data_IF_618552916135
#
_entry.id   IF_618552916135
#
_cell.length_a   1.000
_cell.length_b   1.000
_cell.length_c   1.000
_cell.angle_alpha   90.00
_cell.angle_beta   90.00
_cell.angle_gamma   90.00
#
_symmetry.space_group_name_H-M   'P 1'
#
loop_
_entity.id
_entity.type
_entity.pdbx_description
1 polymer ?
#
# COMPACT_ATOMS: atom_id res chain seq x y z
N UNK A 1 -40.68 -4.51 26.86
CA UNK A 1 -39.61 -5.00 26.01
C UNK A 1 -39.80 -4.79 24.65
N UNK A 2 -39.82 -4.06 23.85
CA UNK A 2 -39.54 -3.54 22.55
C UNK A 2 -38.47 -4.93 21.79
N UNK A 3 -39.17 -5.78 21.17
CA UNK A 3 -38.22 -6.07 20.17
C UNK A 3 -38.47 -5.59 18.52
N UNK A 4 -37.18 -5.37 18.11
CA UNK A 4 -36.71 -5.10 17.41
C UNK A 4 -36.75 -5.41 15.91
N UNK A 5 -37.98 -5.13 14.32
CA UNK A 5 -37.65 -6.42 13.80
C UNK A 5 -36.51 -6.29 12.93
N UNK A 6 -35.68 -7.55 12.42
CA UNK A 6 -34.61 -7.60 12.08
C UNK A 6 -34.73 -7.36 10.33
N UNK A 7 -34.24 -6.12 9.46
CA UNK A 7 -33.47 -5.80 8.63
C UNK A 7 -32.97 -7.20 7.93
N UNK A 8 -33.49 -7.76 7.03
CA UNK A 8 -33.29 -8.58 6.09
C UNK A 8 -32.15 -8.01 5.16
N UNK A 9 -30.81 -8.04 5.20
CA UNK A 9 -30.11 -7.57 4.17
C UNK A 9 -30.03 -8.88 3.04
N UNK A 10 -30.56 -8.07 1.78
CA UNK A 10 -29.75 -8.84 0.76
C UNK A 10 -28.72 -9.31 -0.28
N UNK A 11 -28.47 -10.34 -0.05
CA UNK A 11 -26.68 -10.66 -0.35
C UNK A 11 -26.48 -10.40 -1.68
N UNK A 12 -26.50 -9.03 -1.94
CA UNK A 12 -26.38 -9.06 -3.87
C UNK A 12 -24.92 -9.04 -4.12
N UNK A 13 -24.71 -10.23 -4.25
CA UNK A 13 -23.63 -10.92 -5.14
C UNK A 13 -22.49 -9.97 -6.42
N UNK A 14 -22.39 -9.24 -5.83
CA UNK A 14 -21.62 -7.88 -6.87
C UNK A 14 -20.36 -9.05 -7.44
N UNK A 15 -20.33 -9.45 -8.32
CA UNK A 15 -19.03 -10.09 -8.85
C UNK A 15 -17.95 -8.78 -9.41
N UNK A 16 -17.50 -7.89 -8.11
CA UNK A 16 -16.80 -7.03 -8.42
C UNK A 16 -15.65 -7.64 -8.99
N UNK A 17 -15.18 -6.66 -10.13
CA UNK A 17 -13.50 -6.79 -10.45
C UNK A 17 -12.46 -7.18 -9.88
N UNK A 18 -11.91 -8.04 -10.28
CA UNK A 18 -10.75 -8.75 -9.18
C UNK A 18 -9.85 -7.24 -8.64
N UNK A 19 -10.29 -6.51 -8.26
CA UNK A 19 -9.44 -5.28 -6.95
C UNK A 19 -8.06 -6.30 -6.37
N UNK A 20 -6.99 -5.27 -6.86
CA UNK A 20 -5.91 -5.75 -5.84
C UNK A 20 -6.26 -5.58 -4.52
N UNK A 21 -7.01 -6.45 -3.63
CA UNK A 21 -7.24 -6.50 -2.47
C UNK A 21 -5.78 -6.18 -1.66
N UNK A 22 -5.47 -5.16 -0.50
CA UNK A 22 -4.65 -4.96 0.13
C UNK A 22 -4.25 -6.52 1.25
N UNK A 23 -3.07 -7.21 1.06
CA UNK A 23 -2.80 -8.55 2.18
C UNK A 23 -2.88 -8.24 3.44
N UNK A 24 -3.62 -9.39 4.00
CA UNK A 24 -3.64 -9.12 5.83
C UNK A 24 -2.76 -8.77 5.87
N UNK A 25 -2.48 -8.02 6.90
CA UNK A 25 -1.81 -7.86 7.91
C UNK A 25 -1.62 -8.96 9.28
N UNK A 26 -0.25 -8.78 9.97
CA UNK A 26 0.22 -9.69 10.58
C UNK A 26 -0.66 -10.28 11.88
N UNK A 27 -1.53 -9.01 12.45
CA UNK A 27 -2.79 -9.70 13.22
C UNK A 27 -3.69 -10.01 12.39
N UNK A 28 -3.80 -10.06 11.58
CA UNK A 28 -5.38 -10.19 10.57
C UNK A 28 -5.35 -11.73 10.16
N UNK A 29 -3.89 -12.24 9.92
CA UNK A 29 -3.52 -13.48 10.20
C UNK A 29 -3.61 -14.51 11.51
N UNK A 30 -3.43 -13.73 12.31
CA UNK A 30 -3.07 -14.30 13.60
C UNK A 30 -4.95 -14.72 13.74
N UNK A 31 -5.90 -13.90 13.64
CA UNK A 31 -7.25 -13.37 13.67
C UNK A 31 -7.84 -14.99 12.98
N UNK A 32 -6.79 -14.99 11.72
CA UNK A 32 -7.77 -16.23 11.12
C UNK A 32 -7.03 -17.28 11.28
N UNK A 33 -6.06 -17.72 11.67
CA UNK A 33 -5.38 -19.34 12.55
C UNK A 33 -6.54 -19.43 13.72
N UNK A 34 -6.89 -18.56 14.49
CA UNK A 34 -7.84 -18.45 15.97
C UNK A 34 -9.20 -18.66 15.51
N UNK A 35 -9.85 -18.34 14.47
CA UNK A 35 -11.19 -18.32 13.82
C UNK A 35 -11.49 -19.45 13.74
N UNK A 36 -10.98 -20.71 13.13
CA UNK A 36 -11.09 -21.93 13.35
C UNK A 36 -11.81 -22.71 14.14
N UNK A 37 -11.23 -22.08 15.14
CA UNK A 37 -11.61 -22.81 17.07
C UNK A 37 -12.40 -22.18 17.74
N UNK A 38 -12.86 -21.20 17.16
CA UNK A 38 -13.82 -20.22 17.93
C UNK A 38 -15.44 -20.23 17.14
N UNK A 39 -16.23 -20.75 17.73
CA UNK A 39 -17.33 -20.83 17.84
C UNK A 39 -18.31 -19.35 18.77
N UNK A 40 -18.79 -18.67 18.35
CA UNK A 40 -19.51 -17.20 19.46
C UNK A 40 -19.58 -16.15 18.43
N UNK A 41 -20.29 -15.17 19.19
CA UNK A 41 -20.00 -14.13 18.92
C UNK A 41 -18.71 -13.36 18.35
N UNK A 42 -19.03 -12.05 17.48
CA UNK A 42 -17.63 -12.00 16.75
C UNK A 42 -17.40 -10.67 17.46
N UNK A 43 -18.19 -9.84 18.41
CA UNK A 43 -17.34 -9.12 19.08
C UNK A 43 -16.61 -9.80 20.19
N UNK A 44 -16.71 -10.52 20.54
CA UNK A 44 -16.29 -11.25 22.49
C UNK A 44 -15.03 -11.41 21.91
N UNK A 45 -15.13 -12.87 20.26
CA UNK A 45 -14.24 -13.12 20.02
C UNK A 45 -12.88 -12.02 19.52
N UNK A 46 -13.27 -10.99 18.61
CA UNK A 46 -12.52 -9.78 18.41
C UNK A 46 -11.79 -9.22 19.84
N UNK A 47 -12.56 -8.90 20.95
CA UNK A 47 -11.72 -8.63 21.93
C UNK A 47 -10.50 -9.58 22.44
N UNK A 48 -11.14 -10.93 22.35
CA UNK A 48 -10.01 -12.24 22.77
C UNK A 48 -9.06 -12.10 22.13
N UNK A 49 -9.64 -12.32 20.86
CA UNK A 49 -8.03 -11.99 19.73
C UNK A 49 -7.12 -11.22 20.36
N UNK A 50 -7.66 -9.65 20.64
CA UNK A 50 -6.74 -8.06 20.43
C UNK A 50 -5.88 -8.69 22.02
N UNK A 51 -6.81 -9.38 23.09
CA UNK A 51 -5.99 -9.19 24.39
C UNK A 51 -4.73 -10.69 23.97
N UNK A 52 -4.90 -11.49 23.32
CA UNK A 52 -3.96 -12.83 23.12
C UNK A 52 -3.07 -11.86 22.42
N UNK A 53 -3.33 -11.70 21.61
CA UNK A 53 -2.39 -11.11 20.68
C UNK A 53 -0.99 -10.24 21.60
N UNK A 54 -1.90 -9.19 22.04
CA UNK A 54 -1.38 -8.30 23.42
C UNK A 54 -0.06 -9.21 23.83
N UNK A 55 -0.90 -10.14 24.56
CA UNK A 55 0.21 -11.08 25.52
C UNK A 55 1.07 -12.04 24.90
N UNK A 56 0.55 -12.21 23.70
CA UNK A 56 1.97 -13.13 22.75
C UNK A 56 3.46 -12.64 22.83
N UNK A 57 4.24 -13.22 22.92
CA UNK A 57 5.70 -13.23 22.98
C UNK A 57 6.36 -12.44 21.41
N UNK A 58 7.64 -11.35 21.71
CA UNK A 58 8.05 -10.82 20.64
C UNK A 58 7.93 -12.31 19.20
N UNK A 59 8.67 -13.06 19.88
CA UNK A 59 9.32 -14.41 18.70
C UNK A 59 7.60 -15.24 17.93
N UNK A 60 6.65 -15.41 19.18
CA UNK A 60 5.51 -15.70 18.22
C UNK A 60 4.79 -14.49 17.08
N UNK A 61 4.73 -13.31 17.81
CA UNK A 61 4.40 -11.99 16.80
C UNK A 61 5.22 -12.15 15.53
N UNK A 62 6.76 -12.03 15.63
CA UNK A 62 8.00 -12.53 14.35
C UNK A 62 7.39 -13.09 13.38
N UNK A 63 6.55 -14.61 14.28
CA UNK A 63 6.16 -15.29 13.00
C UNK A 63 4.93 -15.33 11.79
N UNK A 64 3.92 -14.58 12.85
CA UNK A 64 2.64 -13.85 12.11
C UNK A 64 3.93 -12.14 10.86
N UNK A 65 4.96 -11.92 11.46
CA UNK A 65 5.14 -10.35 10.75
C UNK A 65 6.23 -11.32 9.66
N UNK A 66 6.63 -12.32 9.73
CA UNK A 66 7.09 -12.93 8.80
C UNK A 66 6.39 -13.66 7.35
N UNK A 67 5.38 -14.30 8.26
CA UNK A 67 4.09 -15.07 7.12
C UNK A 67 3.23 -13.33 6.31
N UNK A 68 3.03 -12.87 6.81
CA UNK A 68 2.56 -11.10 6.56
C UNK A 68 4.01 -10.41 5.29
N UNK A 69 4.57 -10.65 6.03
CA UNK A 69 5.63 -9.88 4.99
C UNK A 69 5.66 -10.97 3.10
N UNK A 70 5.62 -12.56 3.49
CA UNK A 70 5.86 -13.26 2.31
C UNK A 70 4.28 -12.85 1.89
N UNK A 71 3.75 -12.79 2.04
CA UNK A 71 2.29 -12.34 1.37
C UNK A 71 2.49 -11.05 0.38
N UNK A 72 3.11 -9.79 0.98
CA UNK A 72 3.16 -8.74 0.33
C UNK A 72 3.91 -9.24 -1.54
N UNK A 73 3.09 -9.20 -2.43
CA UNK A 73 3.71 -8.73 -3.23
C UNK A 73 4.84 -7.89 -3.75
N UNK A 74 5.44 -7.68 -4.22
CA UNK A 74 6.81 -6.52 -4.75
C UNK A 74 5.71 -5.96 -6.23
N UNK A 75 5.39 -4.30 -6.30
CA UNK A 75 4.55 -3.95 -7.02
C UNK A 75 5.70 -3.85 -8.03
N UNK A 76 5.20 -4.06 -9.90
CA UNK A 76 6.46 -4.46 -10.60
C UNK A 76 6.65 -2.80 -11.03
N UNK A 77 7.92 -2.22 -11.31
CA UNK A 77 8.23 -1.31 -11.45
C UNK A 77 8.20 -0.87 -13.07
N UNK A 78 7.45 0.25 -13.20
CA UNK A 78 7.40 0.43 -14.26
C UNK A 78 8.65 0.73 -15.16
N UNK A 79 9.14 0.35 -16.24
CA UNK A 79 10.37 0.79 -17.13
C UNK A 79 10.66 2.31 -17.60
N UNK A 80 9.30 2.70 -17.96
CA UNK A 80 9.28 4.33 -18.39
C UNK A 80 9.74 5.50 -17.59
N UNK A 81 8.88 4.83 -15.99
CA UNK A 81 9.89 5.37 -14.67
C UNK A 81 10.56 5.40 -14.35
N UNK A 82 12.18 4.66 -14.91
CA UNK A 82 12.95 4.46 -14.68
C UNK A 82 14.19 5.66 -15.71
N UNK A 83 13.75 6.01 -16.43
CA UNK A 83 14.42 6.93 -17.14
C UNK A 83 14.31 7.80 -16.83
N UNK A 84 12.94 8.55 -16.39
CA UNK A 84 12.71 9.56 -15.55
C UNK A 84 12.89 9.60 -14.13
N UNK A 85 12.95 9.06 -13.62
CA UNK A 85 13.67 8.67 -11.79
C UNK A 85 15.50 8.67 -12.43
N UNK A 86 16.04 8.00 -13.21
CA UNK A 86 17.40 8.31 -13.32
C UNK A 86 17.62 10.15 -14.01
N UNK A 87 17.00 10.67 -14.57
CA UNK A 87 17.17 11.96 -14.92
C UNK A 87 16.79 12.84 -13.43
N UNK A 88 15.40 12.26 -12.36
CA UNK A 88 15.42 13.18 -11.49
C UNK A 88 16.69 12.86 -10.42
N UNK A 89 17.21 12.08 -10.34
CA UNK A 89 18.08 12.00 -8.82
C UNK A 89 19.02 12.22 -9.55
N UNK A 90 20.06 12.86 -11.09
CA UNK A 90 21.14 13.58 -10.94
C UNK A 90 21.08 14.81 -10.94
N UNK A 91 19.24 15.34 -10.89
CA UNK A 91 18.67 16.72 -10.90
C UNK A 91 18.68 17.10 -9.72
N UNK A 92 18.00 16.58 -9.17
CA UNK A 92 17.10 17.13 -7.69
C UNK A 92 18.09 17.27 -7.12
N UNK A 93 19.58 16.83 -6.66
CA UNK A 93 20.14 17.66 -5.27
C UNK A 93 20.90 18.97 -6.05
N UNK A 94 21.02 19.03 -7.62
CA UNK A 94 21.52 20.45 -7.86
C UNK A 94 20.68 21.46 -7.70
N UNK A 95 19.14 21.29 -8.21
CA UNK A 95 18.10 22.04 -8.25
C UNK A 95 17.55 22.36 -6.09
N UNK A 96 18.38 21.49 -5.59
CA UNK A 96 17.81 21.57 -4.27
C UNK A 96 19.16 22.53 -3.18
N UNK A 97 20.32 22.44 -3.85
CA UNK A 97 21.23 23.11 -3.33
C UNK A 97 20.96 24.61 -4.10
N UNK A 98 21.09 24.64 -5.02
CA UNK A 98 20.69 26.29 -5.27
C UNK A 98 19.90 26.36 -5.32
N UNK A 99 18.57 25.93 -4.65
CA UNK A 99 17.05 27.11 -4.06
C UNK A 99 16.59 25.52 -2.48
N UNK A 100 17.33 25.97 -1.44
CA UNK A 100 17.21 25.61 -0.76
C UNK A 100 15.76 25.97 -0.08
N UNK A 101 14.67 27.23 -0.20
CA UNK A 101 13.85 27.65 0.28
C UNK A 101 12.67 27.05 -1.02
N UNK A 102 12.86 26.13 -2.10
CA UNK A 102 11.85 25.62 -2.98
C UNK A 102 11.44 25.15 -2.07
N UNK A 103 9.71 24.79 -2.22
CA UNK A 103 8.97 23.52 -1.81
C UNK A 103 9.19 22.17 -2.87
N UNK A 104 8.70 21.11 -2.35
CA UNK A 104 9.17 20.07 -3.32
C UNK A 104 8.20 19.79 -4.60
N UNK A 105 7.03 20.63 -4.56
CA UNK A 105 5.81 20.94 -5.50
C UNK A 105 6.66 21.65 -7.10
N UNK A 106 7.36 22.52 -6.20
CA UNK A 106 7.73 23.76 -7.75
C UNK A 106 9.52 23.16 -8.00
N UNK A 107 10.22 22.01 -6.80
CA UNK A 107 11.25 21.23 -7.78
C UNK A 107 11.09 20.51 -9.00
N UNK A 108 9.90 19.73 -8.75
CA UNK A 108 9.13 18.37 -9.57
C UNK A 108 8.59 19.24 -10.43
N UNK A 109 7.79 20.16 -10.87
CA UNK A 109 7.25 21.20 -11.79
C UNK A 109 8.44 21.45 -12.83
N UNK A 110 9.84 22.17 -12.31
CA UNK A 110 10.82 22.06 -12.60
C UNK A 110 11.91 21.08 -13.49
N UNK A 111 11.65 20.03 -12.69
CA UNK A 111 11.88 18.37 -13.12
C UNK A 111 11.44 17.76 -14.44
N UNK A 112 10.00 18.13 -14.48
CA UNK A 112 9.41 17.47 -15.74
C UNK A 112 9.42 18.86 -16.37
N UNK A 113 9.39 20.35 -16.50
CA UNK A 113 9.92 20.61 -17.79
C UNK A 113 11.22 20.38 -18.00
N UNK A 114 12.28 19.88 -17.33
CA UNK A 114 13.71 19.67 -17.58
C UNK A 114 13.62 18.54 -18.75
N UNK A 115 13.07 17.54 -18.09
CA UNK A 115 12.91 16.12 -18.93
C UNK A 115 12.09 16.34 -20.10
N UNK A 116 10.83 17.40 -20.04
CA UNK A 116 10.30 17.07 -21.51
C UNK A 116 11.59 17.68 -22.54
N UNK A 117 12.27 18.65 -22.37
CA UNK A 117 13.11 19.76 -23.01
C UNK A 117 14.49 18.08 -23.80
N UNK A 118 14.50 17.00 -22.95
CA UNK A 118 15.39 16.15 -23.27
C UNK A 118 14.64 15.37 -23.83
N UNK A 119 12.99 14.73 -23.27
CA UNK A 119 12.25 13.80 -24.44
C UNK A 119 12.40 14.54 -25.84
N UNK A 120 11.85 15.91 -26.04
CA UNK A 120 11.48 16.35 -27.40
C UNK A 120 12.91 17.02 -28.34
N UNK A 121 13.99 17.13 -27.95
CA UNK A 121 15.49 16.21 -29.26
C UNK A 121 14.96 15.42 -29.74
N UNK A 122 13.91 15.23 -30.80
CA UNK A 122 13.82 14.79 -32.14
C UNK A 122 15.36 14.70 -32.78
N UNK A 123 16.03 14.40 -33.63
CA UNK A 123 17.14 14.73 -34.04
C UNK A 123 16.46 15.50 -35.59
N UNK A 124 16.39 16.67 -35.54
CA UNK A 124 16.28 17.37 -36.71
C UNK A 124 17.69 16.72 -37.66
N UNK A 125 16.70 16.01 -38.76
CA UNK A 125 17.75 15.44 -39.73
C UNK A 125 17.85 17.15 -40.78
N UNK A 126 19.00 17.31 -40.82
CA UNK A 126 19.83 18.33 -41.44
C UNK A 126 19.74 17.12 -43.06
N UNK A 127 19.14 17.82 -43.74
CA UNK A 127 19.17 17.79 -45.44
C UNK A 127 19.87 18.53 -45.51
#
# INVERSE_FOLDING_TARGET
MALCPGQARTQTENRTKIANKRPPGPYALFVRSMKKFYAGNLADFSRYCACQWRQLSEAERDKFRKQAAALRRPKPRNPQSAAYLKFVSKMYECLRKKHPGWTAKRIREQLMKGYQKVKCKCPKNKK
#
